data_IF_510389912722
#
_entry.id   IF_510389912722
#
_cell.length_a   1.000
_cell.length_b   1.000
_cell.length_c   1.000
_cell.angle_alpha   90.00
_cell.angle_beta   90.00
_cell.angle_gamma   90.00
#
_symmetry.space_group_name_H-M   'P 1'
#
loop_
_entity.id
_entity.type
_entity.pdbx_description
1 polymer ?
#
# COMPACT_ATOMS: atom_id res chain seq x y z
N UNK A 1 18.72 21.37 -50.37
CA UNK A 1 17.71 20.20 -51.03
C UNK A 1 18.19 18.62 -50.21
N UNK A 2 17.55 18.74 -49.17
CA UNK A 2 17.60 17.46 -48.11
C UNK A 2 15.88 16.67 -48.44
N UNK A 3 15.69 15.45 -49.11
CA UNK A 3 14.56 14.78 -49.52
C UNK A 3 13.79 14.76 -48.34
N UNK A 4 12.47 14.73 -48.33
CA UNK A 4 11.54 14.72 -47.85
C UNK A 4 10.79 12.40 -47.50
N UNK A 5 11.99 11.95 -47.30
CA UNK A 5 11.20 10.50 -47.38
C UNK A 5 11.80 9.56 -46.23
N UNK A 6 11.78 10.24 -44.78
CA UNK A 6 12.30 9.47 -43.62
C UNK A 6 11.36 9.57 -42.83
N UNK A 7 9.83 10.04 -42.55
CA UNK A 7 8.97 9.80 -41.62
C UNK A 7 7.42 8.91 -41.74
N UNK A 8 7.80 7.30 -42.18
CA UNK A 8 7.07 6.44 -42.09
C UNK A 8 7.53 5.45 -41.10
N UNK A 9 6.48 5.11 -39.99
CA UNK A 9 6.34 3.70 -39.37
C UNK A 9 7.49 3.48 -38.41
N UNK A 10 6.75 3.87 -37.15
CA UNK A 10 6.91 2.61 -36.13
C UNK A 10 5.55 2.36 -35.55
N UNK A 11 5.17 1.40 -36.29
CA UNK A 11 3.78 1.10 -36.12
C UNK A 11 3.50 0.17 -34.62
N UNK A 12 2.45 0.65 -33.98
CA UNK A 12 2.18 -0.15 -33.05
C UNK A 12 2.12 -1.76 -32.51
N UNK A 13 3.33 -2.63 -32.79
CA UNK A 13 3.18 -3.91 -32.95
C UNK A 13 3.15 -4.32 -31.57
N UNK A 14 3.06 -3.50 -30.06
CA UNK A 14 3.12 -3.93 -28.94
C UNK A 14 2.31 -3.40 -27.74
N UNK A 15 0.89 -3.11 -28.64
CA UNK A 15 0.10 -3.04 -27.49
C UNK A 15 -0.81 -4.38 -27.54
N UNK A 16 -1.19 -5.37 -28.03
CA UNK A 16 -1.51 -6.50 -27.94
C UNK A 16 -1.48 -7.50 -26.95
N UNK A 17 -0.05 -6.93 -26.28
CA UNK A 17 0.81 -7.98 -25.72
C UNK A 17 0.81 -6.95 -24.01
N UNK A 18 0.89 -5.76 -23.98
CA UNK A 18 0.36 -4.81 -22.90
C UNK A 18 -0.69 -5.10 -22.56
N UNK A 19 -2.00 -5.81 -23.28
CA UNK A 19 -3.25 -5.93 -23.13
C UNK A 19 -3.94 -6.75 -22.04
N UNK A 20 -2.67 -7.95 -21.89
CA UNK A 20 -2.26 -9.22 -21.02
C UNK A 20 -1.73 -9.06 -19.59
N UNK A 21 -2.70 -9.40 -18.68
CA UNK A 21 -1.92 -9.13 -17.51
C UNK A 21 -2.33 -7.97 -16.39
N UNK A 22 -1.58 -7.52 -15.85
CA UNK A 22 -1.76 -6.35 -14.70
C UNK A 22 -1.05 -5.44 -15.28
N UNK A 23 -1.96 -4.18 -15.36
CA UNK A 23 -1.56 -3.22 -16.06
C UNK A 23 -1.57 -1.98 -15.04
N UNK A 24 -0.43 -1.81 -14.49
CA UNK A 24 -0.53 -0.65 -13.48
C UNK A 24 0.24 0.85 -14.12
N UNK A 25 -0.76 1.89 -14.10
CA UNK A 25 -0.59 3.18 -15.01
C UNK A 25 -1.14 4.24 -13.79
N UNK A 26 -0.31 5.20 -13.50
CA UNK A 26 -0.21 6.92 -12.85
C UNK A 26 -1.40 7.64 -13.58
N UNK A 27 -2.02 8.45 -13.03
CA UNK A 27 -2.77 9.77 -13.75
C UNK A 27 -1.98 10.56 -12.96
N UNK A 28 -1.38 11.55 -13.84
CA UNK A 28 -0.73 13.13 -13.19
C UNK A 28 -2.34 14.08 -13.47
N UNK A 29 -2.71 14.93 -12.03
CA UNK A 29 -3.73 15.37 -12.43
C UNK A 29 -3.86 17.14 -11.93
N UNK A 30 -4.05 18.05 -12.70
CA UNK A 30 -4.52 19.46 -11.54
C UNK A 30 -5.39 19.64 -11.14
N UNK A 31 -5.85 20.37 -10.04
CA UNK A 31 -7.19 20.64 -9.98
C UNK A 31 -8.41 19.42 -9.84
N UNK A 32 -9.86 19.58 -9.80
CA UNK A 32 -10.88 19.08 -9.90
C UNK A 32 -11.11 18.64 -10.79
N UNK A 33 -11.24 19.70 -12.27
CA UNK A 33 -11.86 19.02 -13.53
C UNK A 33 -10.49 18.54 -13.68
N UNK A 34 -9.26 18.27 -13.91
CA UNK A 34 -7.80 17.56 -14.27
C UNK A 34 -8.83 16.22 -13.72
N UNK A 35 -8.69 15.94 -12.61
CA UNK A 35 -9.06 14.55 -11.55
C UNK A 35 -10.43 14.29 -12.27
N UNK A 36 -11.42 14.93 -12.56
CA UNK A 36 -12.89 14.49 -13.07
C UNK A 36 -12.67 13.82 -14.51
N UNK A 37 -11.53 14.70 -15.35
CA UNK A 37 -11.67 14.14 -16.58
C UNK A 37 -10.94 12.90 -16.54
N UNK A 38 -9.51 12.61 -16.36
CA UNK A 38 -9.17 11.36 -16.00
C UNK A 38 -9.68 10.44 -15.88
N UNK A 39 -10.02 10.56 -14.56
CA UNK A 39 -10.71 9.17 -13.75
C UNK A 39 -12.33 8.68 -14.39
N UNK A 40 -13.02 10.01 -15.11
CA UNK A 40 -14.07 9.76 -15.72
C UNK A 40 -14.01 8.95 -16.99
N UNK A 41 -13.15 8.97 -17.54
CA UNK A 41 -12.64 8.40 -19.15
C UNK A 41 -12.44 7.08 -18.68
N UNK A 42 -11.67 7.13 -17.35
CA UNK A 42 -11.03 5.48 -17.33
C UNK A 42 -12.08 4.93 -17.06
N UNK A 43 -13.07 4.91 -16.53
CA UNK A 43 -14.80 4.43 -15.52
C UNK A 43 -15.42 3.80 -17.25
N UNK A 44 -15.40 5.26 -17.44
CA UNK A 44 -16.62 5.05 -19.07
C UNK A 44 -15.65 3.96 -19.85
N UNK A 45 -14.52 3.71 -20.42
CA UNK A 45 -14.44 2.93 -20.81
C UNK A 45 -14.38 1.17 -20.19
N UNK A 46 -14.31 1.16 -18.95
CA UNK A 46 -15.18 -0.24 -18.32
C UNK A 46 -15.92 -0.15 -18.09
N UNK A 47 -16.73 0.73 -18.02
CA UNK A 47 -18.61 0.45 -18.18
C UNK A 47 -18.75 0.30 -19.71
N UNK A 48 -18.38 0.80 -20.66
CA UNK A 48 -18.73 0.23 -21.85
C UNK A 48 -18.30 -1.34 -22.49
N UNK A 49 -17.40 -1.65 -21.64
CA UNK A 49 -16.12 -2.82 -21.60
C UNK A 49 -16.91 -4.01 -20.73
N UNK A 50 -18.19 -3.35 -19.44
CA UNK A 50 -18.84 -4.41 -18.96
C UNK A 50 -17.96 -4.48 -17.83
N UNK A 51 -16.88 -3.93 -17.65
CA UNK A 51 -15.98 -4.27 -16.77
C UNK A 51 -16.07 -4.06 -15.33
N UNK A 52 -15.98 -4.79 -14.26
CA UNK A 52 -16.61 -4.30 -12.88
C UNK A 52 -15.30 -3.11 -12.44
N UNK A 53 -15.59 -2.27 -11.95
CA UNK A 53 -14.98 -0.95 -11.16
C UNK A 53 -15.03 -0.88 -9.62
N UNK A 54 -14.29 -0.71 -8.85
CA UNK A 54 -13.76 -0.07 -7.55
C UNK A 54 -13.11 1.22 -7.31
N UNK A 55 -13.20 2.10 -7.47
CA UNK A 55 -12.69 3.23 -6.90
C UNK A 55 -12.86 3.35 -5.11
N UNK A 56 -10.86 3.41 -5.39
CA UNK A 56 -10.90 3.66 -3.67
C UNK A 56 -10.05 4.97 -3.95
N UNK A 57 -11.12 6.27 -2.93
CA UNK A 57 -10.41 7.86 -3.64
C UNK A 57 -10.82 8.35 -2.42
N UNK A 58 -10.33 9.71 -1.92
CA UNK A 58 -11.09 10.12 -0.43
C UNK A 58 -12.28 10.64 -1.11
N UNK A 59 -13.01 10.73 0.33
CA UNK A 59 -14.49 10.52 0.40
C UNK A 59 -14.80 12.05 -0.07
N UNK A 60 -14.02 13.18 0.04
CA UNK A 60 -14.60 14.44 -0.45
C UNK A 60 -14.02 14.21 -1.76
N UNK A 61 -13.72 13.13 -2.78
CA UNK A 61 -13.63 12.64 -4.23
C UNK A 61 -15.07 12.19 -4.49
N UNK A 62 -15.90 11.47 -3.81
CA UNK A 62 -16.88 10.40 -4.47
C UNK A 62 -17.77 11.08 -4.60
N UNK A 63 -18.49 12.07 -3.95
CA UNK A 63 -19.53 12.92 -4.23
C UNK A 63 -19.55 13.27 -5.96
N UNK A 64 -18.55 14.29 -6.39
CA UNK A 64 -18.18 14.60 -7.78
C UNK A 64 -18.45 13.72 -8.69
N UNK A 65 -17.91 13.18 -8.18
CA UNK A 65 -17.79 11.60 -9.16
C UNK A 65 -19.21 11.07 -9.56
N UNK A 66 -19.35 10.86 -8.59
CA UNK A 66 -21.11 10.32 -8.29
C UNK A 66 -22.25 11.14 -9.39
N UNK A 67 -22.16 12.24 -9.14
CA UNK A 67 -22.79 13.46 -9.35
C UNK A 67 -22.50 13.40 -11.28
N UNK A 68 -21.19 13.50 -11.50
CA UNK A 68 -20.87 13.30 -12.87
C UNK A 68 -21.11 12.27 -13.65
N UNK A 69 -20.89 11.11 -12.87
CA UNK A 69 -21.48 9.59 -13.73
C UNK A 69 -23.05 9.35 -13.85
N UNK A 70 -23.74 10.13 -13.12
CA UNK A 70 -24.84 9.80 -12.81
C UNK A 70 -25.57 8.56 -12.64
N UNK A 71 -26.58 7.84 -13.14
CA UNK A 71 -27.16 6.47 -13.39
C UNK A 71 -25.62 5.55 -13.52
N UNK A 72 -25.10 5.80 -14.23
CA UNK A 72 -23.63 5.02 -14.25
C UNK A 72 -22.93 4.70 -13.08
N UNK A 73 -23.39 5.80 -12.19
CA UNK A 73 -22.59 5.32 -10.68
C UNK A 73 -23.19 4.05 -9.83
N UNK A 74 -24.25 3.46 -10.34
CA UNK A 74 -24.55 2.21 -9.53
C UNK A 74 -23.78 1.05 -10.27
N UNK A 75 -22.98 1.11 -11.64
CA UNK A 75 -22.28 0.30 -11.35
C UNK A 75 -20.97 0.60 -11.24
N UNK A 76 -20.10 1.30 -10.49
CA UNK A 76 -19.24 1.65 -9.97
C UNK A 76 -19.22 1.61 -8.51
N UNK A 77 -18.56 0.23 -7.75
CA UNK A 77 -17.84 0.17 -5.90
C UNK A 77 -16.86 1.69 -5.93
N UNK A 78 -17.70 2.22 -4.41
CA UNK A 78 -16.62 3.21 -3.71
C UNK A 78 -16.36 2.73 -2.88
N UNK A 79 -15.11 2.64 -2.46
CA UNK A 79 -14.31 2.66 -1.27
C UNK A 79 -13.95 4.23 -0.52
N UNK A 80 -13.99 4.24 0.47
CA UNK A 80 -13.30 5.04 0.99
C UNK A 80 -11.72 5.22 1.35
N UNK A 81 -10.62 5.77 0.91
CA UNK A 81 -9.06 5.32 0.71
C UNK A 81 -8.83 5.71 2.07
N UNK A 82 -9.06 7.08 2.94
CA UNK A 82 -8.29 7.20 4.20
C UNK A 82 -8.76 5.76 5.28
N UNK A 83 -9.79 5.52 5.13
CA UNK A 83 -10.28 3.78 5.56
C UNK A 83 -9.44 2.73 5.40
N UNK A 84 -9.96 2.33 4.31
CA UNK A 84 -9.11 1.44 3.20
C UNK A 84 -8.01 0.93 3.36
N UNK A 85 -6.93 2.38 3.10
CA UNK A 85 -5.89 2.76 2.64
C UNK A 85 -4.87 3.43 4.12
N UNK A 86 -5.62 3.73 4.97
CA UNK A 86 -4.92 4.10 5.91
C UNK A 86 -3.49 3.28 6.61
N UNK A 87 -3.29 1.94 6.52
CA UNK A 87 -1.93 1.03 6.47
C UNK A 87 -2.19 1.05 4.48
N UNK A 88 -0.91 0.85 4.31
CA UNK A 88 -0.55 0.79 2.69
C UNK A 88 -0.68 -1.06 2.17
N UNK A 89 -0.37 -1.57 3.01
CA UNK A 89 -0.56 -2.81 3.32
C UNK A 89 -1.83 -3.84 3.00
N UNK A 90 -2.73 -2.78 3.54
CA UNK A 90 -4.34 -3.11 3.24
C UNK A 90 -4.34 -3.42 1.50
N UNK A 91 -3.60 -2.33 0.77
CA UNK A 91 -4.34 -2.20 -0.28
C UNK A 91 -3.82 -3.20 -1.48
N UNK A 92 -3.53 -4.41 -0.96
CA UNK A 92 -2.64 -5.49 -2.44
C UNK A 92 -3.82 -6.42 -1.52
N UNK A 93 -4.14 -7.00 -0.57
CA UNK A 93 -5.38 -7.45 0.11
C UNK A 93 -6.65 -7.52 -0.23
N UNK A 94 -7.13 -6.01 -0.71
CA UNK A 94 -8.20 -5.15 -0.55
C UNK A 94 -8.29 -5.44 -2.60
N UNK A 95 -7.30 -5.37 -3.35
CA UNK A 95 -7.50 -5.38 -4.63
C UNK A 95 -7.72 -6.92 -5.35
N UNK A 96 -6.77 -7.84 -4.78
CA UNK A 96 -7.08 -9.75 -4.81
C UNK A 96 -8.18 -9.67 -4.28
N UNK A 97 -8.98 -9.36 -3.15
CA UNK A 97 -10.33 -9.49 -2.84
C UNK A 97 -11.24 -9.05 -3.58
N UNK A 98 -11.04 -8.22 -4.54
CA UNK A 98 -12.02 -7.06 -5.68
C UNK A 98 -11.66 -8.30 -6.98
N UNK A 99 -10.56 -8.90 -7.36
CA UNK A 99 -10.15 -9.68 -8.29
C UNK A 99 -11.22 -11.22 -8.12
N UNK A 100 -11.21 -11.82 -6.68
CA UNK A 100 -11.54 -13.03 -6.57
C UNK A 100 -12.94 -13.21 -6.49
N UNK A 101 -13.87 -11.89 -5.84
CA UNK A 101 -15.30 -11.53 -6.26
C UNK A 101 -15.37 -11.37 -7.63
N UNK A 102 -14.81 -11.22 -8.75
CA UNK A 102 -15.10 -10.90 -10.12
C UNK A 102 -14.49 -11.96 -10.79
N UNK A 103 -14.16 -13.47 -10.28
CA UNK A 103 -13.47 -14.69 -11.14
C UNK A 103 -13.40 -14.31 -12.60
N UNK A 104 -12.57 -14.41 -13.59
CA UNK A 104 -13.06 -14.90 -14.63
C UNK A 104 -13.54 -13.55 -15.72
N UNK A 105 -13.26 -12.42 -15.09
CA UNK A 105 -13.36 -11.43 -15.83
C UNK A 105 -12.46 -10.04 -15.58
N UNK A 106 -12.22 -9.24 -17.10
CA UNK A 106 -11.24 -8.21 -16.26
C UNK A 106 -12.05 -7.48 -16.03
N UNK A 107 -10.88 -6.31 -14.90
CA UNK A 107 -11.44 -5.80 -13.79
C UNK A 107 -10.59 -4.44 -13.88
N UNK A 108 -11.38 -3.07 -13.46
CA UNK A 108 -10.92 -1.84 -13.03
C UNK A 108 -10.65 -1.64 -12.04
N UNK A 109 -9.51 -0.95 -11.42
CA UNK A 109 -9.36 -0.28 -10.18
C UNK A 109 -8.74 0.90 -10.48
N UNK A 110 -9.58 2.07 -9.29
CA UNK A 110 -8.91 3.30 -9.44
C UNK A 110 -8.32 3.76 -8.40
N UNK A 111 -6.98 4.51 -7.45
CA UNK A 111 -6.58 4.24 -6.29
C UNK A 111 -5.75 5.52 -6.28
N UNK A 112 -6.34 6.55 -5.08
CA UNK A 112 -6.02 7.37 -4.25
C UNK A 112 -5.15 7.01 -3.18
N UNK A 113 -3.69 6.16 -3.33
CA UNK A 113 -2.94 5.81 -2.78
C UNK A 113 -2.47 7.00 -1.62
N UNK A 114 -1.87 8.09 -2.02
CA UNK A 114 -1.16 9.15 -1.82
C UNK A 114 -1.91 10.22 -2.00
N UNK A 115 -2.11 11.11 -0.99
CA UNK A 115 -2.59 11.97 -0.67
C UNK A 115 -2.11 13.17 0.16
N UNK A 116 -2.34 14.67 -0.12
CA UNK A 116 -1.73 15.90 1.03
C UNK A 116 -2.15 15.66 2.38
N UNK A 117 -1.35 15.61 3.00
CA UNK A 117 -1.40 15.28 4.57
C UNK A 117 -1.21 13.88 5.42
N UNK A 118 -0.39 12.93 4.08
CA UNK A 118 -0.09 11.91 4.75
C UNK A 118 1.58 12.40 5.65
N UNK A 119 2.21 11.74 6.56
CA UNK A 119 3.28 12.36 6.84
C UNK A 119 4.62 11.43 6.29
N UNK A 120 5.70 11.54 6.48
CA UNK A 120 7.00 11.26 5.91
C UNK A 120 6.86 9.64 5.97
N UNK A 121 6.44 9.10 6.71
CA UNK A 121 6.14 7.56 7.32
C UNK A 121 5.79 6.86 6.56
N UNK A 122 4.06 7.29 6.25
CA UNK A 122 2.86 6.92 5.71
C UNK A 122 3.19 7.30 4.07
N UNK A 123 4.08 8.10 3.45
CA UNK A 123 4.34 8.40 2.00
C UNK A 123 5.71 7.54 1.77
N UNK A 124 6.90 7.04 2.56
CA UNK A 124 8.10 5.60 2.49
C UNK A 124 6.92 4.74 2.34
N UNK A 125 5.90 4.13 3.10
CA UNK A 125 5.56 3.10 2.80
C UNK A 125 4.31 3.11 1.63
N UNK A 126 3.76 4.20 1.71
CA UNK A 126 2.78 3.92 0.09
C UNK A 126 3.92 3.70 -1.06
N UNK A 127 5.21 4.58 -1.41
CA UNK A 127 5.97 4.29 -2.31
C UNK A 127 6.16 2.65 -2.45
N UNK A 128 6.91 2.16 -1.59
CA UNK A 128 7.24 0.87 -1.19
C UNK A 128 6.14 -0.31 -1.68
N UNK A 129 4.77 0.24 -1.47
CA UNK A 129 3.61 -0.70 -1.74
C UNK A 129 3.08 -0.71 -3.17
N UNK A 130 3.18 0.38 -3.54
CA UNK A 130 3.34 0.50 -4.75
C UNK A 130 4.42 0.12 -6.58
N UNK A 131 5.40 -0.16 -5.68
CA UNK A 131 6.26 -1.19 -6.53
C UNK A 131 5.89 -2.16 -5.97
N UNK A 132 5.39 -2.55 -4.95
CA UNK A 132 5.10 -4.12 -4.37
C UNK A 132 3.99 -4.62 -5.28
N UNK A 133 3.23 -3.71 -5.74
CA UNK A 133 1.67 -4.01 -6.51
C UNK A 133 2.12 -4.50 -7.82
N UNK A 134 3.16 -4.20 -8.70
CA UNK A 134 3.72 -4.64 -10.00
C UNK A 134 4.08 -6.00 -9.82
N UNK A 135 5.24 -7.02 -8.04
CA UNK A 135 5.47 -7.95 -8.12
C UNK A 135 4.17 -8.91 -7.52
N UNK A 136 3.15 -7.80 -6.58
CA UNK A 136 2.00 -8.78 -6.25
C UNK A 136 1.06 -9.26 -7.28
N UNK A 137 1.06 -8.55 -8.50
CA UNK A 137 -0.15 -8.57 -9.14
C UNK A 137 0.74 -9.40 -11.10
N UNK A 138 2.12 -9.42 -10.58
CA UNK A 138 2.50 -10.28 -12.21
C UNK A 138 2.55 -11.61 -12.41
N UNK A 139 2.21 -11.96 -14.02
CA UNK A 139 2.11 -13.23 -14.24
C UNK A 139 0.40 -13.51 -13.94
N UNK A 140 -0.30 -12.62 -13.41
CA UNK A 140 -1.79 -12.71 -13.12
C UNK A 140 -2.83 -12.77 -13.92
N UNK A 141 -3.97 -12.19 -14.00
CA UNK A 141 -5.19 -11.82 -13.79
C UNK A 141 -5.33 -10.38 -14.97
N UNK A 142 -6.07 -10.61 -16.02
CA UNK A 142 -6.28 -9.18 -16.73
C UNK A 142 -6.87 -8.29 -16.06
N UNK A 143 -5.99 -7.19 -15.50
CA UNK A 143 -6.43 -5.89 -14.56
C UNK A 143 -5.73 -4.80 -15.31
N UNK A 144 -6.50 -3.74 -15.17
CA UNK A 144 -6.12 -2.32 -14.73
C UNK A 144 -6.20 -1.76 -13.65
N UNK A 145 -5.28 -0.70 -13.05
CA UNK A 145 -5.02 0.07 -11.82
C UNK A 145 -5.12 1.35 -12.30
N UNK A 146 -5.77 2.44 -12.33
CA UNK A 146 -5.08 3.90 -12.36
C UNK A 146 -5.03 4.17 -10.99
N UNK A 147 -3.62 4.75 -10.40
CA UNK A 147 -3.52 5.31 -9.39
C UNK A 147 -3.10 7.04 -9.77
N UNK A 148 -4.00 8.13 -9.01
CA UNK A 148 -4.01 9.10 -9.02
C UNK A 148 -3.35 10.04 -8.26
N UNK A 149 -2.40 10.83 -8.97
CA UNK A 149 -1.27 11.70 -8.09
C UNK A 149 -1.60 13.03 -8.29
N UNK A 150 -2.10 14.24 -7.28
CA UNK A 150 -2.18 15.45 -7.56
C UNK A 150 -1.65 16.31 -7.48
N UNK A 151 -1.29 16.99 -8.94
CA UNK A 151 0.44 17.85 -8.74
C UNK A 151 0.01 19.03 -8.11
N UNK A 152 -1.31 19.31 -7.83
CA UNK A 152 -1.33 20.87 -6.85
C UNK A 152 -1.29 20.66 -5.65
N UNK A 153 -1.09 19.22 -5.02
CA UNK A 153 -1.15 19.06 -3.71
C UNK A 153 -0.31 17.89 -3.24
N UNK A 154 0.81 17.19 -3.71
CA UNK A 154 1.97 16.46 -3.79
C UNK A 154 3.51 17.42 -3.98
N UNK A 155 4.22 17.21 -3.55
CA UNK A 155 5.62 17.03 -3.70
C UNK A 155 6.14 16.54 -4.85
N UNK A 156 7.58 17.18 -5.40
CA UNK A 156 7.76 16.45 -6.55
C UNK A 156 8.66 15.66 -6.37
N UNK A 157 8.77 15.28 -4.62
CA UNK A 157 9.51 13.93 -4.70
C UNK A 157 8.27 12.77 -4.66
N UNK A 158 7.13 12.63 -4.34
CA UNK A 158 5.89 11.93 -4.87
C UNK A 158 5.50 12.05 -6.09
N UNK A 159 5.81 12.58 -6.55
CA UNK A 159 5.19 12.87 -8.35
C UNK A 159 6.18 11.85 -8.43
N UNK A 160 8.05 12.38 -8.39
CA UNK A 160 8.58 11.66 -9.18
C UNK A 160 8.80 9.82 -8.96
N UNK A 161 8.76 9.80 -7.45
CA UNK A 161 8.39 8.39 -7.07
C UNK A 161 7.29 7.77 -8.01
N UNK A 162 5.88 8.32 -7.84
CA UNK A 162 5.45 7.63 -9.06
C UNK A 162 5.08 7.39 -10.32
N UNK A 163 6.42 7.81 -11.10
CA UNK A 163 7.05 7.63 -12.12
C UNK A 163 8.07 6.86 -12.11
N UNK A 164 8.48 6.44 -10.69
CA UNK A 164 9.60 5.29 -10.72
C UNK A 164 9.06 4.04 -10.86
N UNK A 165 7.57 4.26 -9.96
CA UNK A 165 6.85 2.75 -9.60
C UNK A 165 5.57 2.40 -10.62
N UNK A 166 5.38 3.27 -11.70
CA UNK A 166 4.45 2.53 -12.73
C UNK A 166 4.85 2.54 -14.05
N UNK A 167 4.95 1.70 -14.52
CA UNK A 167 5.46 1.18 -16.34
C UNK A 167 4.53 2.38 -17.07
N UNK A 168 3.36 2.97 -16.60
CA UNK A 168 2.62 2.81 -17.75
C UNK A 168 2.00 4.84 -17.18
N UNK A 169 1.97 5.72 -18.06
CA UNK A 169 1.29 6.99 -17.47
C UNK A 169 0.04 7.38 -18.30
N UNK A 170 -1.26 7.67 -17.17
CA UNK A 170 -2.36 8.14 -18.20
C UNK A 170 -2.16 9.46 -18.95
N UNK A 171 -2.76 9.23 -20.19
CA UNK A 171 -2.70 10.30 -21.25
C UNK A 171 -3.89 10.55 -22.01
N UNK A 172 -4.21 11.66 -22.11
CA UNK A 172 -4.86 11.93 -23.49
C UNK A 172 -6.49 10.52 -23.76
N UNK A 173 -6.79 10.07 -22.76
CA UNK A 173 -7.45 8.88 -22.98
C UNK A 173 -6.73 7.67 -23.61
N UNK A 174 -5.62 7.65 -23.18
CA UNK A 174 -4.20 6.36 -23.78
C UNK A 174 -3.67 6.23 -22.54
N UNK A 175 -2.30 5.72 -22.56
CA UNK A 175 -1.18 5.90 -21.93
C UNK A 175 0.22 5.60 -22.78
N UNK A 176 1.48 5.70 -22.11
CA UNK A 176 2.73 5.49 -22.51
C UNK A 176 3.39 5.45 -21.81
N UNK A 177 4.35 4.93 -21.86
CA UNK A 177 5.42 3.78 -21.15
C UNK A 177 6.02 5.38 -20.25
N UNK A 178 6.53 5.04 -19.11
CA UNK A 178 7.11 5.62 -17.84
C UNK A 178 8.38 5.90 -18.35
N UNK A 179 9.17 6.71 -18.81
CA UNK A 179 11.00 6.94 -19.02
C UNK A 179 11.26 6.65 -17.87
N UNK A 180 10.80 6.73 -16.80
CA UNK A 180 11.71 6.85 -15.33
C UNK A 180 11.30 5.65 -14.50
N UNK A 181 10.51 4.34 -15.22
CA UNK A 181 10.23 3.25 -14.57
C UNK A 181 11.52 2.42 -14.19
N UNK A 182 11.43 2.00 -12.74
CA UNK A 182 12.30 1.13 -12.21
C UNK A 182 11.83 -0.39 -12.49
N UNK A 183 12.07 -0.74 -13.40
CA UNK A 183 11.80 -2.55 -13.25
C UNK A 183 12.16 -2.97 -12.26
N UNK A 184 11.34 -4.50 -11.69
CA UNK A 184 11.92 -5.31 -10.04
C UNK A 184 13.49 -5.35 -9.83
N UNK A 185 14.23 -5.60 -10.88
CA UNK A 185 15.84 -5.11 -11.24
C UNK A 185 16.30 -3.90 -10.03
N UNK A 186 15.73 -2.92 -10.61
CA UNK A 186 16.32 -1.77 -10.38
C UNK A 186 15.64 -0.93 -8.74
N UNK A 187 14.48 -1.24 -8.89
CA UNK A 187 13.50 -1.09 -7.68
C UNK A 187 14.80 -1.13 -5.96
N UNK A 188 14.58 -0.12 -5.07
CA UNK A 188 14.87 -0.72 -3.88
C UNK A 188 14.11 -1.77 -3.24
N UNK A 189 14.82 -2.34 -2.51
CA UNK A 189 14.24 -3.62 -1.85
C UNK A 189 13.23 -3.62 -1.48
N UNK A 190 12.25 -4.15 -1.08
CA UNK A 190 11.47 -3.98 0.13
C UNK A 190 11.17 -3.46 1.10
N UNK A 191 12.28 -3.59 2.05
CA UNK A 191 12.86 -3.73 3.69
C UNK A 191 13.64 -2.81 3.95
N UNK A 192 14.44 -2.57 2.33
CA UNK A 192 15.76 -2.17 2.52
C UNK A 192 15.77 -0.58 3.34
N UNK A 193 17.00 0.47 3.56
CA UNK A 193 17.08 1.33 4.70
C UNK A 193 16.91 0.83 6.19
N UNK A 194 16.60 1.88 6.94
CA UNK A 194 16.85 2.37 7.78
C UNK A 194 15.79 2.88 8.34
N UNK A 195 14.70 2.65 9.96
CA UNK A 195 13.83 3.35 10.07
C UNK A 195 14.32 4.57 11.05
N UNK A 196 13.99 5.72 10.98
CA UNK A 196 14.39 6.99 12.14
C UNK A 196 14.25 6.39 13.33
N UNK A 197 14.86 6.65 13.98
CA UNK A 197 15.45 6.93 15.47
C UNK A 197 14.06 6.86 16.03
N UNK A 198 13.72 6.78 17.34
CA UNK A 198 12.52 7.09 18.11
C UNK A 198 12.58 9.01 17.89
N UNK A 199 11.31 9.45 18.09
CA UNK A 199 11.64 11.04 18.14
C UNK A 199 11.41 11.60 19.61
N UNK A 200 11.45 10.50 20.54
CA UNK A 200 11.70 10.42 22.34
C UNK A 200 12.09 9.05 22.94
N UNK A 201 12.79 9.66 24.00
CA UNK A 201 13.18 8.25 24.66
C UNK A 201 12.45 6.50 24.56
N UNK A 202 12.84 6.17 24.02
CA UNK A 202 11.38 4.69 24.14
C UNK A 202 11.70 4.03 25.78
N UNK A 203 10.60 3.46 25.86
CA UNK A 203 10.85 2.32 26.77
C UNK A 203 11.23 0.94 26.78
N UNK A 204 12.07 0.51 26.89
CA UNK A 204 12.95 -0.52 26.31
C UNK A 204 12.51 -2.12 26.96
N UNK A 205 12.09 -2.95 26.52
CA UNK A 205 11.90 -4.31 26.84
C UNK A 205 12.01 -5.13 26.31
N UNK A 206 13.46 -6.22 26.90
CA UNK A 206 13.74 -7.50 26.23
C UNK A 206 13.07 -8.90 26.41
N UNK A 207 12.74 -9.64 25.40
CA UNK A 207 11.81 -10.56 25.78
C UNK A 207 12.65 -11.40 24.95
N UNK A 208 11.99 -13.11 25.79
CA UNK A 208 12.06 -13.91 24.91
C UNK A 208 10.70 -14.93 24.87
N UNK A 209 11.18 -16.04 24.85
CA UNK A 209 9.75 -16.71 24.50
C UNK A 209 9.09 -17.20 26.06
N UNK A 210 9.81 -17.22 27.30
CA UNK A 210 8.84 -17.20 28.78
C UNK A 210 8.71 -16.36 29.00
N UNK A 211 9.14 -15.37 28.02
CA UNK A 211 8.58 -13.67 28.48
C UNK A 211 6.66 -13.10 27.89
N UNK A 212 6.24 -14.02 26.98
CA UNK A 212 5.81 -13.41 26.17
C UNK A 212 4.06 -13.11 26.98
N UNK A 213 3.67 -13.72 27.73
CA UNK A 213 2.95 -13.46 28.57
C UNK A 213 3.07 -12.26 29.74
N UNK A 214 4.19 -12.00 30.33
CA UNK A 214 4.32 -10.96 30.95
C UNK A 214 4.06 -9.56 30.10
N UNK A 215 4.92 -10.05 28.83
CA UNK A 215 5.34 -9.31 28.15
C UNK A 215 3.50 -8.26 27.35
N UNK A 216 2.86 -9.14 27.38
CA UNK A 216 1.81 -8.71 27.10
C UNK A 216 0.98 -7.82 28.32
N UNK A 217 0.84 -8.26 29.25
CA UNK A 217 0.22 -7.31 30.63
C UNK A 217 1.28 -5.82 30.67
N UNK A 218 2.15 -5.87 30.05
CA UNK A 218 3.02 -4.67 30.42
C UNK A 218 2.76 -3.75 28.92
N UNK A 219 2.73 -4.48 27.57
CA UNK A 219 2.16 -3.34 27.06
C UNK A 219 0.82 -2.85 27.14
N UNK A 220 0.16 -3.57 27.78
CA UNK A 220 -1.74 -3.30 28.28
C UNK A 220 -1.33 -2.22 28.84
N UNK A 221 -0.79 -2.43 30.40
CA UNK A 221 -0.23 -1.41 31.33
C UNK A 221 -0.10 -0.21 30.54
N UNK A 222 0.92 -0.07 29.71
CA UNK A 222 1.66 1.21 29.00
C UNK A 222 0.70 1.97 28.22
N UNK A 223 -0.29 0.83 27.26
CA UNK A 223 -1.34 1.73 25.90
C UNK A 223 -2.59 2.48 27.07
N UNK A 224 -2.71 1.43 28.19
CA UNK A 224 -4.08 2.40 29.35
C UNK A 224 -3.12 3.50 29.76
N UNK A 225 -2.18 3.85 29.69
CA UNK A 225 -1.79 5.61 30.40
C UNK A 225 -1.98 6.45 29.54
N UNK A 226 -2.79 6.71 28.76
CA UNK A 226 -3.56 7.40 28.14
C UNK A 226 -4.29 8.52 26.61
N UNK A 227 -3.77 7.29 25.74
CA UNK A 227 -4.20 7.57 24.39
C UNK A 227 -5.37 6.47 23.60
N UNK A 228 -5.46 5.85 23.71
CA UNK A 228 -6.38 4.46 23.50
C UNK A 228 -7.32 4.04 24.30
N UNK A 229 -8.50 3.85 23.36
CA UNK A 229 -9.80 3.20 24.15
C UNK A 229 -9.48 2.04 24.07
N UNK A 230 -10.43 1.07 24.75
CA UNK A 230 -9.97 -0.09 25.32
C UNK A 230 -9.87 -1.25 24.06
N UNK A 231 -10.62 -1.15 22.69
CA UNK A 231 -10.30 -1.63 21.81
C UNK A 231 -8.60 -1.09 21.36
N UNK A 232 -8.62 0.01 20.89
CA UNK A 232 -7.27 0.32 20.34
C UNK A 232 -6.15 0.06 21.39
N UNK A 233 -6.41 -0.20 22.87
CA UNK A 233 -5.18 -0.73 23.41
C UNK A 233 -5.60 -2.41 23.39
N UNK A 234 -6.05 -3.04 23.16
CA UNK A 234 -6.31 -4.75 22.76
C UNK A 234 -5.63 -4.99 21.42
N UNK A 235 -5.97 -3.91 20.41
CA UNK A 235 -5.24 -4.03 19.24
C UNK A 235 -3.88 -3.74 19.05
N UNK A 236 -2.97 -2.99 20.01
CA UNK A 236 -1.77 -3.05 20.14
C UNK A 236 -1.63 -4.02 20.97
N UNK A 237 -1.97 -4.62 21.99
CA UNK A 237 -1.46 -6.05 23.02
C UNK A 237 -1.64 -7.08 21.72
N UNK A 238 -2.44 -7.57 20.94
CA UNK A 238 -2.48 -8.31 19.88
C UNK A 238 -1.60 -8.36 18.89
N UNK A 239 -1.13 -6.81 18.05
CA UNK A 239 0.31 -6.86 17.41
C UNK A 239 1.38 -7.06 17.59
N UNK A 240 1.55 -6.50 18.84
CA UNK A 240 3.39 -6.42 19.54
C UNK A 240 2.85 -7.87 19.83
N UNK A 241 2.11 -8.93 20.93
CA UNK A 241 2.49 -9.92 20.78
C UNK A 241 2.45 -10.99 19.71
N UNK A 242 2.14 -10.31 18.28
CA UNK A 242 2.16 -11.44 16.90
C UNK A 242 3.38 -11.32 16.70
N UNK A 243 3.92 -9.84 16.73
CA UNK A 243 5.37 -9.56 16.39
C UNK A 243 6.21 -10.08 17.27
N UNK A 244 6.33 -10.02 18.58
CA UNK A 244 6.85 -10.56 19.79
C UNK A 244 7.06 -12.85 19.48
N UNK A 245 5.92 -13.24 18.87
CA UNK A 245 6.10 -14.23 18.90
C UNK A 245 6.64 -14.71 17.16
N UNK A 246 6.64 -14.11 16.73
CA UNK A 246 7.13 -14.13 15.56
C UNK A 246 8.93 -14.24 15.66
N UNK A 247 9.12 -12.92 16.35
CA UNK A 247 11.03 -12.88 16.89
C UNK A 247 11.22 -14.25 17.49
N UNK A 248 10.77 -14.54 18.21
CA UNK A 248 10.56 -16.44 19.05
C UNK A 248 10.61 -17.45 18.08
N UNK A 249 10.14 -17.25 17.44
CA UNK A 249 9.87 -18.34 16.57
C UNK A 249 11.09 -17.99 15.11
N UNK A 250 11.25 -16.71 14.40
CA UNK A 250 12.18 -16.95 13.49
C UNK A 250 13.19 -15.86 13.83
N UNK A 251 12.71 -15.07 14.64
CA UNK A 251 14.40 -13.36 15.23
C UNK A 251 15.44 -14.35 16.00
N UNK A 252 15.36 -15.92 16.93
CA UNK A 252 16.59 -16.14 17.28
C UNK A 252 16.21 -16.18 18.92
N UNK A 253 14.89 -16.15 18.89
CA UNK A 253 14.51 -16.76 20.39
C UNK A 253 14.19 -15.67 21.26
N UNK A 254 13.60 -14.42 20.40
CA UNK A 254 13.36 -13.40 21.28
C UNK A 254 13.72 -11.87 20.74
N UNK A 255 13.79 -11.14 21.73
CA UNK A 255 14.24 -9.73 20.69
C UNK A 255 13.66 -8.41 21.71
N UNK A 256 13.75 -7.19 21.33
CA UNK A 256 13.63 -5.86 21.86
C UNK A 256 12.53 -5.09 21.26
N UNK A 257 11.83 -4.93 22.59
CA UNK A 257 10.49 -4.25 22.04
C UNK A 257 10.93 -2.83 23.05
N UNK A 258 10.43 -1.70 22.06
CA UNK A 258 10.36 -0.09 22.10
C UNK A 258 8.88 0.14 22.13
N UNK A 259 8.80 1.34 22.95
CA UNK A 259 7.58 1.72 23.04
C UNK A 259 7.94 3.48 23.22
N UNK A 260 6.96 4.15 22.44
CA UNK A 260 6.94 5.54 22.68
C UNK A 260 6.07 6.22 22.33
N UNK A 261 5.44 7.37 22.48
CA UNK A 261 4.60 8.40 22.02
C UNK A 261 5.27 9.18 21.13
N UNK A 262 4.40 9.66 19.87
CA UNK A 262 4.65 11.03 19.31
C UNK A 262 3.23 11.48 18.90
N UNK A 263 3.01 12.49 19.71
CA UNK A 263 1.69 13.37 19.45
C UNK A 263 0.91 12.44 20.10
N UNK A 264 -0.18 12.13 19.46
CA UNK A 264 -1.12 11.23 19.58
C UNK A 264 -1.61 9.84 18.88
N UNK A 265 0.17 9.55 18.86
CA UNK A 265 0.50 8.05 18.27
C UNK A 265 0.96 7.27 19.24
N UNK A 266 0.80 6.25 19.66
CA UNK A 266 1.25 5.08 19.90
C UNK A 266 2.03 4.24 19.18
N UNK A 267 3.42 4.27 19.42
CA UNK A 267 4.59 3.75 18.49
C UNK A 267 4.78 2.18 19.35
N UNK A 268 5.51 1.28 18.49
CA UNK A 268 5.99 0.15 19.38
C UNK A 268 6.78 -0.52 18.06
N UNK A 269 8.44 -0.99 18.48
CA UNK A 269 9.19 -1.36 17.70
C UNK A 269 9.38 -2.75 18.23
N UNK A 270 9.31 -3.68 17.41
CA UNK A 270 10.27 -5.56 17.53
C UNK A 270 11.39 -4.91 16.94
N UNK A 271 12.16 -5.35 17.54
CA UNK A 271 13.82 -6.00 17.28
C UNK A 271 14.40 -6.83 17.12
N UNK A 272 14.88 -7.75 16.13
CA UNK A 272 15.05 -9.27 16.40
C UNK A 272 16.20 -9.61 15.40
N UNK A 273 17.12 -10.76 15.70
CA UNK A 273 18.24 -11.56 14.73
C UNK A 273 17.75 -11.75 13.52
N UNK A 274 16.41 -12.07 13.18
CA UNK A 274 15.38 -12.90 12.48
C UNK A 274 15.58 -11.80 11.03
N UNK A 275 16.12 -12.69 9.57
CA UNK A 275 16.01 -11.93 8.28
C UNK A 275 14.26 -12.20 7.75
N UNK A 276 13.74 -11.03 6.81
CA UNK A 276 12.84 -10.97 6.33
C UNK A 276 13.05 -10.83 5.14
N UNK A 277 12.67 -11.93 4.01
CA UNK A 277 13.20 -12.38 2.85
C UNK A 277 11.57 -11.76 2.00
N UNK A 278 11.04 -12.30 2.23
CA UNK A 278 9.61 -12.55 1.49
C UNK A 278 8.92 -11.18 1.19
N UNK A 279 9.16 -10.60 0.22
CA UNK A 279 8.53 -9.27 -0.23
C UNK A 279 7.10 -8.96 0.14
N UNK A 280 6.20 -10.04 -0.43
CA UNK A 280 4.60 -9.87 0.16
C UNK A 280 3.99 -10.80 1.19
N UNK A 281 5.57 -10.27 2.18
CA UNK A 281 5.37 -10.99 3.86
C UNK A 281 3.84 -10.35 4.55
N UNK A 282 2.94 -10.91 4.86
CA UNK A 282 2.03 -10.38 5.54
C UNK A 282 0.98 -9.74 5.00
N UNK A 283 0.91 -9.37 3.60
CA UNK A 283 0.68 -8.72 2.15
C UNK A 283 -0.80 -9.80 1.55
N UNK A 284 -0.83 -11.17 1.77
CA UNK A 284 -1.96 -12.21 1.09
C UNK A 284 -2.43 -12.41 2.52
N UNK A 285 -3.90 -12.69 2.41
CA UNK A 285 -4.38 -13.42 3.14
C UNK A 285 -4.71 -14.51 3.54
N UNK A 286 -4.31 -15.19 4.58
CA UNK A 286 -3.50 -16.11 4.59
C UNK A 286 -5.20 -17.15 4.52
N UNK A 287 -4.20 -18.49 3.62
CA UNK A 287 -5.51 -19.41 4.02
C UNK A 287 -6.11 -20.33 5.11
N UNK A 288 -7.04 -20.19 5.14
CA UNK A 288 -8.10 -21.31 6.57
C UNK A 288 -7.05 -22.51 6.64
N UNK A 289 -6.36 -23.33 5.82
CA UNK A 289 -6.26 -24.42 6.04
C UNK A 289 -4.40 -24.38 6.12
N UNK A 290 -3.73 -23.04 6.49
CA UNK A 290 -2.41 -22.83 6.89
C UNK A 290 -2.11 -22.05 7.73
N UNK A 291 -1.89 -22.64 9.26
CA UNK A 291 -1.46 -22.35 10.58
C UNK A 291 -0.68 -21.10 10.62
N UNK A 292 0.51 -21.19 9.23
CA UNK A 292 1.42 -20.28 9.67
C UNK A 292 0.96 -18.95 8.18
N UNK A 293 2.15 -17.50 8.91
CA UNK A 293 1.75 -16.62 7.63
C UNK A 293 0.74 -15.65 8.56
N UNK A 294 -0.22 -15.80 9.50
CA UNK A 294 -1.41 -15.00 10.01
C UNK A 294 -0.84 -13.88 10.82
N UNK A 295 0.27 -13.95 11.18
CA UNK A 295 0.71 -12.94 12.51
C UNK A 295 0.88 -11.74 11.95
N UNK A 296 1.85 -11.58 10.45
CA UNK A 296 2.18 -9.72 10.04
C UNK A 296 0.93 -9.93 9.35
N UNK A 297 0.18 -10.43 8.69
CA UNK A 297 -1.50 -10.30 7.79
C UNK A 297 -2.38 -9.32 9.20
N UNK A 298 -2.46 -9.87 9.91
CA UNK A 298 -3.22 -9.36 11.18
C UNK A 298 -2.65 -8.25 11.86
N UNK A 299 -1.37 -8.17 12.09
CA UNK A 299 -0.97 -6.69 12.33
C UNK A 299 -0.81 -5.53 11.22
N UNK A 300 -0.73 -6.08 10.05
CA UNK A 300 -1.46 -4.81 9.14
C UNK A 300 -3.08 -4.74 8.83
N UNK A 301 -3.72 -5.65 9.61
CA UNK A 301 -4.92 -5.04 9.52
C UNK A 301 -5.16 -4.02 10.88
N UNK A 302 -4.78 -4.50 12.15
CA UNK A 302 -5.31 -3.86 13.37
C UNK A 302 -4.63 -2.36 13.66
N UNK A 303 -3.53 -2.22 12.61
CA UNK A 303 -2.25 -0.91 13.06
C UNK A 303 -2.95 0.29 11.84
N UNK A 304 -2.44 1.43 12.52
CA UNK A 304 -2.82 2.40 11.34
C UNK A 304 -1.33 2.94 10.41
N UNK A 305 -0.67 2.02 10.80
CA UNK A 305 0.95 1.97 9.87
C UNK A 305 1.92 1.11 9.90
N UNK A 306 2.16 0.04 9.27
CA UNK A 306 3.39 -0.66 9.59
C UNK A 306 4.76 -0.83 8.77
N UNK A 307 5.89 -0.25 9.61
CA UNK A 307 7.02 -0.40 8.59
C UNK A 307 7.93 -1.81 9.00
N UNK A 308 8.21 -2.33 7.84
CA UNK A 308 9.27 -3.17 8.15
C UNK A 308 10.39 -2.96 7.69
N UNK A 309 11.64 -3.34 8.54
CA UNK A 309 12.89 -3.12 7.68
C UNK A 309 13.79 -4.73 8.41
N UNK A 310 14.28 -5.06 7.12
CA UNK A 310 15.20 -6.34 7.02
C UNK A 310 16.40 -5.80 6.67
N UNK A 311 17.73 -6.76 7.57
CA UNK A 311 19.31 -7.09 6.74
C UNK A 311 19.63 -8.12 6.95
N UNK A 312 21.10 -8.03 6.83
CA UNK A 312 21.75 -9.45 7.12
C UNK A 312 21.78 -9.54 8.91
N UNK A 313 21.76 -8.55 9.20
CA UNK A 313 22.22 -8.21 11.22
C UNK A 313 20.84 -8.22 11.56
N UNK A 314 19.57 -8.45 10.99
CA UNK A 314 18.21 -8.68 12.28
C UNK A 314 16.96 -8.16 11.20
N UNK A 315 16.55 -8.00 11.77
CA UNK A 315 14.72 -7.10 11.55
C UNK A 315 14.07 -6.31 12.22
N UNK A 316 13.77 -5.32 11.98
CA UNK A 316 12.89 -4.50 12.88
C UNK A 316 11.52 -4.01 12.17
N UNK A 317 10.15 -4.54 13.33
CA UNK A 317 8.64 -3.91 12.54
C UNK A 317 8.37 -2.64 13.64
N UNK A 318 8.05 -1.74 13.03
CA UNK A 318 7.25 -0.44 13.72
C UNK A 318 5.69 -0.97 13.25
N UNK A 319 5.30 -0.42 14.23
CA UNK A 319 3.57 -0.33 13.85
C UNK A 319 3.56 1.29 14.83
N UNK A 320 2.13 1.48 13.79
CA UNK A 320 2.02 2.51 14.78
C UNK A 320 0.19 2.70 15.16
N UNK A 321 -0.32 3.20 16.16
CA UNK A 321 -1.28 3.58 16.23
C UNK A 321 -2.23 4.50 17.32
N UNK A 322 -2.80 5.67 16.04
CA UNK A 322 -3.38 6.53 16.03
C UNK A 322 -4.42 6.77 17.59
N UNK A 323 -4.84 7.80 18.49
CA UNK A 323 -5.61 7.84 19.10
C UNK A 323 -7.40 7.88 18.48
N UNK A 324 -7.48 7.88 17.71
CA UNK A 324 -8.32 8.48 16.59
C UNK A 324 -8.07 8.22 15.46
#
# INVERSE_FOLDING_TARGET
MLSSSDLCHDAPSDVSDAERGFHHQTLFYAGEAGFLRGTLAFIAEAISAEEPVLVAVGSMRVAPLRDSLGVDAERVSFADMPVLGRNPARLIPAWRQFLDEHEGRPVRGVSESIWPGRSAAELTECERHESLMNLAFDGGRTWRLLCLYDLDGLDEQAISAAGRSHPFIAHNGGYRRSETYLGEGDAPGPFEGALPPPASSPTEVSFSGADLTPLRVRVREWAAGGLLDGERAERLVLAVNELATNSVRHGGGGGLLLMWREGETLMCEVRDLGQIEEPLVGLRRPSPDRPSGRGLWLVNQVCDLVQIRSARTGSAVRIHLRSV
#
